data_IF_447375066289
#
_entry.id   IF_447375066289
#
_cell.length_a   1.000
_cell.length_b   1.000
_cell.length_c   1.000
_cell.angle_alpha   90.00
_cell.angle_beta   90.00
_cell.angle_gamma   90.00
#
_symmetry.space_group_name_H-M   'P 1'
#
loop_
_entity.id
_entity.type
_entity.pdbx_description
1 polymer ?
#
# COMPACT_ATOMS: atom_id res chain seq x y z
N UNK A 1 3.26 -25.52 -61.29
CA UNK A 1 3.81 -23.89 -61.80
C UNK A 1 3.16 -23.58 -60.28
N UNK A 2 4.36 -22.98 -59.08
CA UNK A 2 4.34 -22.60 -58.11
C UNK A 2 5.19 -21.31 -57.73
N UNK A 3 4.15 -20.34 -57.59
CA UNK A 3 4.34 -18.86 -57.34
C UNK A 3 4.54 -18.09 -55.59
N UNK A 4 5.71 -18.45 -55.31
CA UNK A 4 6.20 -17.85 -53.94
C UNK A 4 5.64 -16.19 -54.77
N UNK A 5 4.83 -15.77 -53.27
CA UNK A 5 4.35 -14.14 -53.22
C UNK A 5 5.43 -13.61 -52.14
N UNK A 6 6.50 -12.72 -52.35
CA UNK A 6 7.57 -12.54 -51.42
C UNK A 6 7.14 -11.14 -51.10
N UNK A 7 6.81 -11.26 -49.46
CA UNK A 7 6.65 -9.54 -48.74
C UNK A 7 7.91 -8.89 -48.45
N UNK A 8 8.37 -7.79 -48.98
CA UNK A 8 9.54 -7.08 -48.23
C UNK A 8 9.40 -6.39 -46.85
N UNK A 9 9.80 -6.94 -45.97
CA UNK A 9 10.04 -5.97 -44.75
C UNK A 9 11.26 -4.67 -44.85
N UNK A 10 10.94 -3.70 -45.13
CA UNK A 10 12.25 -2.56 -45.15
C UNK A 10 12.65 -2.44 -43.75
N UNK A 11 13.34 -2.50 -42.70
CA UNK A 11 14.08 -1.89 -41.80
C UNK A 11 14.57 -0.50 -41.80
N UNK A 12 14.21 0.12 -40.86
CA UNK A 12 15.18 1.28 -40.42
C UNK A 12 15.89 1.18 -39.31
N UNK A 13 17.20 1.03 -39.56
CA UNK A 13 18.29 0.59 -38.67
C UNK A 13 18.72 1.93 -38.43
N UNK A 14 18.58 2.61 -37.53
CA UNK A 14 19.57 3.31 -36.72
C UNK A 14 19.78 2.91 -35.14
N UNK A 15 20.49 2.73 -34.58
CA UNK A 15 21.75 3.12 -34.47
C UNK A 15 22.24 3.82 -33.19
N UNK A 16 22.71 3.33 -32.63
CA UNK A 16 23.48 3.63 -30.92
C UNK A 16 24.45 2.29 -30.82
N UNK A 17 25.55 2.76 -30.55
CA UNK A 17 26.77 2.65 -30.42
C UNK A 17 27.00 1.92 -29.55
N UNK A 18 27.63 0.51 -29.30
CA UNK A 18 28.82 -0.20 -28.42
C UNK A 18 29.52 0.88 -27.91
N UNK A 19 29.56 0.85 -26.30
CA UNK A 19 30.38 1.90 -25.95
C UNK A 19 30.86 0.35 -24.68
N UNK A 20 32.04 -0.25 -25.24
CA UNK A 20 32.53 -1.43 -23.91
C UNK A 20 33.47 -0.73 -23.08
N UNK A 21 32.58 -0.40 -22.09
CA UNK A 21 33.43 0.39 -20.53
C UNK A 21 33.10 -0.80 -19.82
N UNK A 22 34.15 -1.83 -19.46
CA UNK A 22 34.71 -2.90 -18.46
C UNK A 22 34.17 -2.15 -17.15
N UNK A 23 32.85 -2.55 -16.58
CA UNK A 23 32.91 -2.38 -15.09
C UNK A 23 33.14 -3.39 -14.35
N UNK A 24 34.21 -4.02 -13.71
CA UNK A 24 33.48 -5.17 -13.01
C UNK A 24 33.57 -4.92 -11.80
N UNK A 25 31.63 -5.05 -11.87
CA UNK A 25 31.07 -5.61 -10.60
C UNK A 25 31.20 -6.45 -10.08
N UNK A 26 31.45 -6.33 -8.88
CA UNK A 26 32.16 -7.11 -7.79
C UNK A 26 31.09 -7.86 -7.54
N UNK A 27 31.38 -9.50 -7.21
CA UNK A 27 30.29 -10.42 -6.77
C UNK A 27 30.34 -10.51 -5.35
N UNK A 28 29.64 -9.12 -4.45
CA UNK A 28 29.10 -9.13 -3.82
C UNK A 28 28.11 -8.22 -3.69
N UNK A 29 27.08 -8.96 -2.52
CA UNK A 29 25.32 -8.43 -2.28
C UNK A 29 24.65 -9.17 -3.60
N UNK A 30 24.78 -10.40 -4.25
CA UNK A 30 23.36 -10.77 -4.43
C UNK A 30 22.84 -11.13 -3.09
N UNK A 31 22.01 -10.23 -2.49
CA UNK A 31 21.39 -10.04 -1.22
C UNK A 31 20.06 -11.17 -1.79
N UNK A 32 19.98 -12.57 -0.95
CA UNK A 32 18.88 -12.71 -1.11
C UNK A 32 17.47 -11.83 -1.04
N UNK A 33 17.44 -11.86 -3.04
CA UNK A 33 15.26 -11.08 -3.10
C UNK A 33 14.82 -12.07 -2.12
N UNK A 34 14.44 -11.56 -1.40
CA UNK A 34 13.05 -12.35 -0.26
C UNK A 34 12.42 -11.51 -0.81
N UNK A 35 11.43 -12.91 -1.78
CA UNK A 35 9.60 -12.71 -2.33
C UNK A 35 8.94 -12.43 -1.32
N UNK A 36 8.99 -10.54 -1.49
CA UNK A 36 8.02 -9.93 -0.78
C UNK A 36 6.25 -10.34 -1.22
N UNK A 37 5.36 -10.89 -0.68
CA UNK A 37 4.07 -11.21 -0.31
C UNK A 37 3.47 -10.07 -0.64
N UNK A 38 2.39 -9.69 -1.04
CA UNK A 38 1.50 -8.96 -0.99
C UNK A 38 0.29 -9.41 -0.23
N UNK A 39 -0.23 -8.41 0.79
CA UNK A 39 -1.75 -8.78 1.32
C UNK A 39 -2.97 -7.71 0.86
N UNK A 40 -3.56 -7.68 -0.40
CA UNK A 40 -4.46 -6.61 -0.42
C UNK A 40 -5.60 -6.74 0.67
N UNK A 41 -5.79 -5.23 1.58
CA UNK A 41 -6.82 -4.92 2.19
C UNK A 41 -8.62 -4.20 1.93
N UNK A 42 -9.65 -4.99 1.79
CA UNK A 42 -10.82 -4.17 1.33
C UNK A 42 -10.84 -3.42 2.80
N UNK A 43 -11.72 -2.07 1.92
CA UNK A 43 -12.24 -1.37 3.05
C UNK A 43 -13.08 -1.55 4.07
N UNK A 44 -14.04 -2.67 3.46
CA UNK A 44 -14.69 -3.25 4.23
C UNK A 44 -13.97 -3.74 6.08
N UNK A 45 -12.72 -4.28 5.40
CA UNK A 45 -12.12 -4.80 6.66
C UNK A 45 -12.14 -3.73 8.03
N UNK A 46 -12.36 -2.77 7.56
CA UNK A 46 -12.54 -1.52 8.51
C UNK A 46 -13.42 -1.08 8.83
N UNK A 47 -14.18 -1.12 8.18
CA UNK A 47 -16.01 -1.19 8.86
C UNK A 47 -16.56 -0.86 9.92
N UNK A 48 -16.13 -0.11 11.30
CA UNK A 48 -17.19 -0.13 11.89
C UNK A 48 -18.27 -0.59 12.34
N UNK A 49 -18.87 -0.98 13.99
CA UNK A 49 -20.51 -1.09 13.67
C UNK A 49 -21.17 0.28 14.66
N UNK A 50 -21.25 1.04 13.58
CA UNK A 50 -21.26 2.61 14.14
C UNK A 50 -21.90 3.89 13.00
N UNK A 51 -22.45 4.44 12.84
CA UNK A 51 -22.79 5.21 11.72
C UNK A 51 -22.58 6.34 11.33
N UNK A 52 -21.24 6.34 11.70
CA UNK A 52 -20.45 7.80 11.66
C UNK A 52 -19.75 7.44 10.17
N UNK A 53 -19.26 6.53 9.50
CA UNK A 53 -19.38 6.35 8.40
C UNK A 53 -20.22 5.46 7.23
N UNK A 54 -19.93 5.74 5.96
CA UNK A 54 -20.76 4.73 5.02
C UNK A 54 -19.47 3.91 3.74
N UNK A 55 -19.70 2.55 3.86
CA UNK A 55 -19.33 1.63 2.80
C UNK A 55 -20.39 2.26 1.30
N UNK A 56 -19.41 2.15 0.20
CA UNK A 56 -19.95 2.69 -1.22
C UNK A 56 -19.42 1.73 -2.00
N UNK A 57 -19.87 0.95 -2.50
CA UNK A 57 -19.81 0.44 -3.67
C UNK A 57 -20.28 0.79 -4.74
N UNK A 58 -18.99 1.47 -5.71
CA UNK A 58 -19.21 1.78 -6.91
C UNK A 58 -18.80 1.16 -8.37
N UNK A 59 -19.87 0.55 -9.03
CA UNK A 59 -19.67 -0.23 -10.30
C UNK A 59 -19.12 -1.87 -9.83
N UNK A 60 -19.28 -2.60 -8.75
CA UNK A 60 -18.74 -3.42 -8.86
C UNK A 60 -17.31 -3.92 -8.62
N UNK A 61 -16.41 -2.88 -7.80
CA UNK A 61 -15.36 -2.70 -7.58
C UNK A 61 -15.46 -3.38 -5.69
N UNK A 62 -13.81 -3.30 -4.99
CA UNK A 62 -13.96 -3.27 -3.40
C UNK A 62 -14.23 -2.14 -2.31
N UNK A 63 -15.71 -1.22 -3.29
CA UNK A 63 -15.90 -0.05 -2.63
C UNK A 63 -14.81 0.88 -1.98
N UNK A 64 -15.56 1.81 -1.23
CA UNK A 64 -14.74 2.77 -0.51
C UNK A 64 -15.32 2.75 0.90
N UNK A 65 -14.48 3.34 2.02
CA UNK A 65 -15.10 3.71 3.37
C UNK A 65 -14.54 4.93 3.23
N UNK A 66 -16.17 5.80 3.61
CA UNK A 66 -16.03 7.09 3.57
C UNK A 66 -16.43 7.30 5.04
N UNK A 67 -15.75 8.87 5.38
CA UNK A 67 -16.30 9.23 6.76
C UNK A 67 -17.23 10.31 6.36
N UNK A 68 -18.54 10.04 7.07
CA UNK A 68 -20.18 10.52 7.18
C UNK A 68 -20.67 11.94 8.34
N UNK A 69 -19.29 11.91 9.69
CA UNK A 69 -19.44 12.51 10.59
C UNK A 69 -18.65 12.49 11.46
N UNK A 70 -18.33 13.83 11.65
CA UNK A 70 -16.97 14.11 12.89
C UNK A 70 -15.43 12.94 12.22
N UNK A 71 -14.56 12.95 12.83
CA UNK A 71 -13.43 11.88 12.93
C UNK A 71 -14.04 10.50 12.98
N UNK A 72 -13.10 9.91 12.49
CA UNK A 72 -13.19 7.88 12.40
C UNK A 72 -12.15 7.41 12.37
N UNK A 73 -12.28 6.53 13.57
CA UNK A 73 -10.79 5.48 14.07
C UNK A 73 -11.27 4.18 13.55
N UNK A 74 -10.09 3.41 13.33
CA UNK A 74 -11.09 1.92 12.53
C UNK A 74 -9.66 1.16 12.72
N UNK A 75 -9.89 -0.56 12.88
CA UNK A 75 -8.72 -0.86 13.22
C UNK A 75 -9.13 -2.58 12.10
N UNK A 76 -7.83 -2.81 11.60
CA UNK A 76 -8.15 -4.28 10.91
C UNK A 76 -6.83 -5.03 10.86
N UNK A 77 -7.26 -5.99 11.72
CA UNK A 77 -6.35 -7.63 12.09
C UNK A 77 -5.96 -7.75 10.61
N UNK A 78 -4.65 -8.07 10.80
CA UNK A 78 -3.63 -8.70 9.38
C UNK A 78 -3.57 -9.92 9.37
N UNK A 79 -4.19 -10.70 8.97
CA UNK A 79 -3.74 -12.41 8.52
C UNK A 79 -2.55 -12.99 8.02
N UNK A 80 -1.57 -11.94 9.02
CA UNK A 80 -0.02 -12.43 8.64
C UNK A 80 0.31 -13.12 10.24
N UNK A 81 1.65 -13.81 9.91
CA UNK A 81 2.63 -14.69 10.63
C UNK A 81 2.49 -13.22 11.51
N UNK A 82 2.35 -13.73 12.84
CA UNK A 82 3.29 -12.30 13.89
C UNK A 82 4.99 -12.48 14.00
N UNK A 83 5.67 -13.47 13.12
CA UNK A 83 6.82 -13.05 12.34
C UNK A 83 7.30 -12.75 11.36
N UNK A 84 6.70 -12.43 10.81
CA UNK A 84 6.49 -11.66 9.23
C UNK A 84 6.98 -10.26 9.35
N UNK A 85 8.06 -10.29 8.54
CA UNK A 85 8.29 -8.70 8.55
C UNK A 85 7.82 -8.02 7.61
N UNK A 86 6.90 -6.83 7.69
CA UNK A 86 6.67 -5.58 7.49
C UNK A 86 7.59 -4.89 6.47
N UNK A 87 7.42 -4.85 5.00
CA UNK A 87 8.12 -3.99 4.76
C UNK A 87 7.58 -2.69 3.98
N UNK A 88 6.53 -2.71 4.06
CA UNK A 88 5.87 -1.63 3.15
C UNK A 88 4.37 -1.92 3.08
N UNK A 89 3.94 -0.49 3.90
CA UNK A 89 2.46 -0.52 3.92
C UNK A 89 1.86 1.09 2.75
N UNK A 90 0.86 0.66 1.85
CA UNK A 90 0.62 1.88 0.58
C UNK A 90 -0.29 1.80 0.98
N UNK A 91 -1.55 2.87 2.03
CA UNK A 91 -2.82 3.26 2.36
C UNK A 91 -3.19 3.80 0.43
N UNK A 92 -4.37 4.08 -0.03
CA UNK A 92 -5.09 4.09 -1.10
C UNK A 92 -6.43 5.06 -0.48
N UNK A 93 -5.98 7.07 -0.43
CA UNK A 93 -6.33 7.41 0.06
C UNK A 93 -7.45 8.64 -0.67
N UNK A 94 -8.54 9.11 -0.87
CA UNK A 94 -9.17 9.92 -1.54
C UNK A 94 -9.60 11.46 -0.30
N UNK A 95 -9.19 12.57 -0.67
CA UNK A 95 -9.32 13.39 0.67
C UNK A 95 -9.78 14.96 -0.66
N UNK A 96 -11.03 15.01 -0.23
CA UNK A 96 -11.94 16.72 -1.12
C UNK A 96 -11.58 17.57 0.37
N UNK A 97 -11.23 17.31 1.06
CA UNK A 97 -11.36 18.03 2.41
C UNK A 97 -10.03 18.82 2.84
N UNK A 98 -9.94 20.10 2.98
CA UNK A 98 -8.31 20.65 2.95
C UNK A 98 -8.52 20.69 5.23
N UNK A 99 -9.41 20.55 5.31
CA UNK A 99 -9.10 20.39 7.13
C UNK A 99 -9.12 18.85 7.44
N UNK A 100 -9.51 17.99 6.51
CA UNK A 100 -9.60 16.57 7.01
C UNK A 100 -7.86 15.69 6.24
N UNK A 101 -7.64 14.62 6.68
CA UNK A 101 -6.89 14.06 6.31
C UNK A 101 -7.16 12.53 6.67
N UNK A 102 -6.51 11.46 5.70
CA UNK A 102 -6.50 10.21 5.66
C UNK A 102 -5.32 9.92 6.56
N UNK A 103 -5.15 8.94 7.28
CA UNK A 103 -3.32 8.27 7.84
C UNK A 103 -3.96 6.66 8.47
N UNK A 104 -3.00 5.77 7.84
CA UNK A 104 -2.90 4.62 8.51
C UNK A 104 -1.21 4.45 9.28
N UNK A 105 -1.72 3.93 10.43
CA UNK A 105 -0.65 3.04 11.29
C UNK A 105 -0.13 1.45 11.87
N UNK A 106 0.66 1.21 11.34
CA UNK A 106 0.62 -0.38 11.92
C UNK A 106 1.10 -0.65 13.73
N UNK A 107 0.61 -1.36 13.93
CA UNK A 107 1.13 -2.09 15.32
C UNK A 107 1.00 -3.44 15.35
N UNK A 108 1.69 -3.74 16.40
CA UNK A 108 1.84 -4.80 16.30
C UNK A 108 1.28 -5.16 18.23
N UNK A 109 0.59 -6.05 18.32
CA UNK A 109 -0.20 -6.35 18.86
C UNK A 109 0.26 -8.10 19.94
N UNK A 110 0.84 -8.11 21.53
CA UNK A 110 1.33 -9.28 21.83
C UNK A 110 0.19 -9.51 23.11
N UNK A 111 -0.02 -9.96 23.81
CA UNK A 111 -0.40 -10.55 24.60
C UNK A 111 -0.89 -9.54 26.01
N UNK A 112 0.09 -8.32 26.06
CA UNK A 112 0.65 -7.61 27.28
C UNK A 112 1.41 -6.24 26.86
N UNK A 113 1.69 -6.46 25.51
CA UNK A 113 1.77 -4.90 24.66
C UNK A 113 1.23 -4.56 23.36
N UNK A 114 1.71 -3.00 22.91
CA UNK A 114 1.10 -2.75 21.82
C UNK A 114 1.99 -1.92 21.48
N UNK A 115 2.38 -2.27 20.27
CA UNK A 115 4.00 -1.36 19.73
C UNK A 115 3.28 -0.51 18.63
N UNK A 116 3.59 0.51 18.26
CA UNK A 116 3.38 0.97 17.02
C UNK A 116 4.68 1.24 16.30
N UNK A 117 4.75 0.60 14.93
CA UNK A 117 5.68 0.13 14.27
C UNK A 117 6.36 2.02 13.00
N UNK A 118 4.87 2.05 12.78
CA UNK A 118 4.70 3.51 11.48
C UNK A 118 4.16 3.48 11.46
N UNK A 119 3.29 4.77 10.49
CA UNK A 119 2.47 5.47 10.12
C UNK A 119 2.78 6.26 8.69
N UNK A 120 1.51 5.93 7.86
CA UNK A 120 1.81 6.55 6.87
C UNK A 120 1.74 8.09 6.71
N UNK A 121 2.54 9.09 6.06
CA UNK A 121 1.96 10.01 5.57
C UNK A 121 0.84 10.60 5.64
N UNK A 122 -0.05 11.90 6.19
CA UNK A 122 -1.43 12.26 6.33
C UNK A 122 -1.75 12.63 4.64
N UNK A 123 -2.66 12.23 4.30
CA UNK A 123 -3.57 12.70 2.54
C UNK A 123 -3.25 14.61 2.81
N UNK A 124 -3.04 14.83 2.32
CA UNK A 124 -3.51 16.52 1.54
C UNK A 124 -4.29 16.62 0.73
N UNK A 125 -5.71 16.86 1.60
CA UNK A 125 -6.50 17.48 0.13
C UNK A 125 -6.48 19.01 -0.09
N UNK A 126 -6.61 18.86 -1.37
CA UNK A 126 -6.59 20.43 -1.98
C UNK A 126 -7.29 21.07 -1.81
N UNK A 127 -9.17 20.16 -1.42
CA UNK A 127 -10.10 21.42 -1.31
C UNK A 127 -10.93 21.74 -2.92
N UNK A 128 -10.16 21.44 -3.96
CA UNK A 128 -10.72 22.24 -4.81
C UNK A 128 -11.43 21.06 -6.12
N UNK A 129 -12.02 19.48 -5.43
CA UNK A 129 -12.70 19.09 -6.13
C UNK A 129 -12.03 17.82 -6.24
N UNK A 130 -11.08 17.85 -6.76
CA UNK A 130 -10.53 17.29 -8.06
C UNK A 130 -10.19 15.32 -7.21
N UNK A 131 -10.97 14.56 -7.95
CA UNK A 131 -11.57 13.40 -7.51
C UNK A 131 -10.13 12.10 -7.63
N UNK A 132 -9.00 13.04 -6.77
CA UNK A 132 -7.80 12.00 -7.14
C UNK A 132 -7.47 10.84 -6.02
N UNK A 133 -7.04 10.04 -6.10
CA UNK A 133 -6.78 8.86 -5.09
C UNK A 133 -5.26 9.15 -5.12
N UNK A 134 -4.95 9.66 -4.11
CA UNK A 134 -3.56 9.79 -3.18
C UNK A 134 -3.05 8.27 -2.76
N UNK A 135 -1.43 8.05 -2.95
CA UNK A 135 -1.33 6.42 -2.70
C UNK A 135 -0.27 7.28 -0.83
N UNK A 136 -0.79 6.98 0.04
CA UNK A 136 0.14 7.43 0.99
C UNK A 136 1.48 5.98 1.30
N UNK A 137 2.38 6.27 0.97
CA UNK A 137 3.02 5.08 1.28
C UNK A 137 4.14 4.70 2.32
N UNK A 138 4.44 3.77 3.61
CA UNK A 138 5.63 3.96 4.29
C UNK A 138 6.21 2.71 4.58
N UNK A 139 7.73 2.88 4.26
CA UNK A 139 8.26 1.44 3.78
C UNK A 139 9.42 1.45 5.48
N UNK A 140 9.83 2.18 6.19
CA UNK A 140 10.95 2.81 7.20
C UNK A 140 9.63 2.26 8.45
N UNK A 141 9.85 1.06 9.15
CA UNK A 141 9.21 1.07 10.55
C UNK A 141 10.23 0.35 11.32
N UNK A 142 9.77 0.88 12.66
CA UNK A 142 10.89 0.59 13.78
C UNK A 142 10.38 -1.04 13.95
N UNK A 143 11.70 -1.63 14.72
CA UNK A 143 11.88 -2.78 15.12
C UNK A 143 11.31 -3.15 15.74
N UNK A 144 10.26 -4.04 16.18
CA UNK A 144 9.68 -4.70 17.53
C UNK A 144 10.47 -4.87 18.91
N UNK A 145 9.84 -3.77 19.57
CA UNK A 145 11.07 -3.49 20.41
C UNK A 145 11.13 -4.77 22.11
N UNK A 146 10.02 -6.24 21.66
CA UNK A 146 9.76 -7.11 22.29
C UNK A 146 10.13 -8.18 21.03
N UNK A 147 11.27 -9.17 21.25
CA UNK A 147 11.77 -10.17 20.43
C UNK A 147 10.61 -11.34 20.61
N UNK A 148 10.62 -12.00 19.92
CA UNK A 148 10.29 -13.73 19.98
C UNK A 148 8.62 -13.82 20.60
N UNK A 149 8.19 -12.83 21.33
CA UNK A 149 6.84 -12.98 21.25
C UNK A 149 5.93 -12.84 19.92
N UNK A 150 5.75 -14.03 19.59
CA UNK A 150 4.45 -14.01 18.36
C UNK A 150 2.97 -12.69 18.66
N UNK A 151 3.03 -12.13 17.83
CA UNK A 151 1.92 -11.27 17.87
C UNK A 151 1.24 -10.42 16.54
N UNK A 152 0.07 -10.17 17.06
CA UNK A 152 -0.77 -9.86 15.89
C UNK A 152 -0.59 -8.92 15.04
N UNK A 153 -0.54 -8.70 14.17
CA UNK A 153 -0.45 -7.05 13.39
C UNK A 153 -1.81 -6.23 13.13
N UNK A 154 -1.79 -5.80 13.25
CA UNK A 154 -3.02 -4.65 13.33
C UNK A 154 -2.95 -3.36 12.11
N UNK A 155 -3.48 -3.05 11.35
CA UNK A 155 -3.85 -1.77 11.15
C UNK A 155 -4.15 -0.65 11.87
N UNK A 156 -4.05 0.63 11.94
CA UNK A 156 -5.22 1.69 12.32
C UNK A 156 -5.21 2.72 11.25
N UNK A 157 -6.94 2.85 10.83
CA UNK A 157 -6.96 3.97 9.75
C UNK A 157 -7.70 4.91 10.66
N UNK A 158 -7.16 5.74 10.79
CA UNK A 158 -7.68 7.33 10.53
C UNK A 158 -8.42 8.41 10.02
N UNK A 159 -9.51 8.64 9.57
CA UNK A 159 -10.23 9.55 8.64
C UNK A 159 -10.28 10.56 9.89
N UNK A 160 -10.11 11.62 9.09
CA UNK A 160 -10.73 12.99 9.96
C UNK A 160 -11.76 13.78 9.58
N UNK A 161 -12.01 13.76 8.37
CA UNK A 161 -13.07 14.60 8.30
C UNK A 161 -14.56 14.02 7.42
N UNK A 162 -15.45 14.61 6.98
CA UNK A 162 -16.86 14.38 5.83
C UNK A 162 -15.62 14.23 4.14
N UNK A 163 -15.69 13.59 3.59
CA UNK A 163 -15.02 13.66 2.30
C UNK A 163 -13.91 12.85 2.00
N UNK A 164 -12.94 12.69 3.33
CA UNK A 164 -12.52 11.38 3.03
C UNK A 164 -12.48 10.05 3.20
N UNK A 165 -12.10 9.49 2.06
CA UNK A 165 -12.48 7.96 1.90
C UNK A 165 -11.24 7.21 1.24
N UNK A 166 -11.61 6.18 2.31
CA UNK A 166 -10.19 4.62 1.81
C UNK A 166 -10.90 4.10 1.12
N UNK A 167 -10.13 3.56 -0.21
CA UNK A 167 -10.23 2.78 -0.98
C UNK A 167 -9.41 1.37 -0.80
N UNK A 168 -8.34 1.21 0.15
CA UNK A 168 -8.07 -0.08 0.36
C UNK A 168 -6.56 0.08 0.53
N UNK A 169 -6.09 -0.90 1.01
CA UNK A 169 -4.67 -0.69 1.70
C UNK A 169 -4.10 -1.96 1.35
N UNK A 170 -2.32 -1.77 0.82
CA UNK A 170 -1.98 -3.20 0.50
C UNK A 170 -0.60 -3.19 1.39
N UNK A 171 -0.28 -4.22 1.89
CA UNK A 171 1.06 -4.76 2.59
C UNK A 171 2.08 -5.86 1.96
N UNK A 172 2.94 -5.40 2.12
CA UNK A 172 4.51 -6.00 1.57
C UNK A 172 4.88 -6.27 2.55
N UNK A 173 4.95 -7.92 3.12
CA UNK A 173 6.08 -8.39 3.79
C UNK A 173 6.51 -9.58 3.11
N UNK A 174 7.79 -10.28 4.07
CA UNK A 174 8.32 -11.79 4.07
C UNK A 174 8.07 -12.57 5.15
N UNK A 175 8.48 -13.73 4.93
CA UNK A 175 8.73 -14.68 6.21
C UNK A 175 10.24 -14.79 6.32
N UNK A 176 10.96 -14.58 7.83
CA UNK A 176 12.06 -14.70 7.70
C UNK A 176 12.89 -15.79 7.27
#
# INVERSE_FOLDING_TARGET
>A
MTRLRSVWIVGFASGWVAAFGGSVVRAEDATPTVLAKELQLAPIQFLPANSGVSYVVEQGGLGRLCVTKGAAYFVATLPIDGTAVVERITARIKDRNREGFGMMSLARRALDSFEVLGMTPLSIGTGDGEDEVESLTTASFAPPTIPGHGGTYVLQLVLTSPGVCLYGANVAYHLP
#
